data_IF_230773352305
#
_entry.id   IF_230773352305
#
_cell.length_a   1.000
_cell.length_b   1.000
_cell.length_c   1.000
_cell.angle_alpha   90.00
_cell.angle_beta   90.00
_cell.angle_gamma   90.00
#
_symmetry.space_group_name_H-M   'P 1'
#
loop_
_entity.id
_entity.type
_entity.pdbx_description
1 polymer ?
#
# COMPACT_ATOMS: atom_id res chain seq x y z
N UNK A 1 -15.97 -17.76 -26.28
CA UNK A 1 -16.48 -16.95 -25.26
C UNK A 1 -16.66 -17.33 -23.93
N UNK A 2 -17.63 -18.30 -23.75
CA UNK A 2 -18.57 -19.09 -23.03
C UNK A 2 -18.19 -20.19 -21.64
N UNK A 3 -16.70 -20.67 -21.44
CA UNK A 3 -16.38 -21.74 -20.80
C UNK A 3 -15.90 -20.99 -19.87
N UNK A 4 -14.69 -19.60 -19.66
CA UNK A 4 -14.01 -19.28 -18.97
C UNK A 4 -15.11 -18.64 -18.02
N UNK A 5 -16.11 -17.92 -18.40
CA UNK A 5 -17.26 -17.14 -17.43
C UNK A 5 -18.04 -17.84 -16.90
N UNK A 6 -18.16 -19.42 -17.16
CA UNK A 6 -19.12 -20.57 -17.17
C UNK A 6 -18.01 -20.92 -16.12
N UNK A 7 -16.77 -21.14 -16.04
CA UNK A 7 -16.33 -21.96 -14.92
C UNK A 7 -16.15 -21.07 -13.87
N UNK A 8 -15.84 -19.32 -13.91
CA UNK A 8 -15.20 -18.46 -13.08
C UNK A 8 -16.92 -18.72 -11.80
N UNK A 9 -17.85 -18.29 -12.72
CA UNK A 9 -19.57 -18.39 -12.20
C UNK A 9 -20.05 -19.82 -11.41
N UNK A 10 -19.04 -21.20 -11.80
CA UNK A 10 -18.98 -22.00 -11.09
C UNK A 10 -18.48 -21.96 -9.85
N UNK A 11 -17.59 -21.34 -9.66
CA UNK A 11 -16.63 -21.16 -8.57
C UNK A 11 -16.78 -20.25 -7.44
N UNK A 12 -17.47 -19.04 -8.17
CA UNK A 12 -18.15 -17.97 -7.35
C UNK A 12 -19.43 -18.27 -6.56
N UNK A 13 -20.21 -19.32 -7.01
CA UNK A 13 -21.31 -19.46 -6.44
C UNK A 13 -21.82 -19.08 -5.09
N UNK A 14 -22.61 -18.15 -5.51
CA UNK A 14 -22.48 -17.23 -3.41
C UNK A 14 -22.04 -15.99 -3.15
N UNK A 15 -21.05 -15.34 -4.63
CA UNK A 15 -20.45 -14.10 -4.08
C UNK A 15 -21.78 -13.21 -4.95
N UNK A 16 -22.25 -11.72 -4.31
CA UNK A 16 -23.29 -11.41 -5.15
C UNK A 16 -23.43 -10.92 -6.06
N UNK A 17 -21.41 -10.57 -6.74
CA UNK A 17 -21.23 -10.29 -8.16
C UNK A 17 -19.76 -10.76 -8.33
N UNK A 18 -19.84 -11.79 -9.59
CA UNK A 18 -18.65 -12.25 -10.08
C UNK A 18 -17.77 -11.42 -10.70
N UNK A 19 -17.21 -10.46 -10.41
CA UNK A 19 -17.36 -9.30 -10.91
C UNK A 19 -15.13 -10.14 -10.88
N UNK A 20 -14.69 -9.69 -12.27
CA UNK A 20 -13.44 -10.19 -11.97
C UNK A 20 -12.58 -9.23 -12.01
N UNK A 21 -11.74 -9.46 -10.59
CA UNK A 21 -10.90 -8.55 -9.93
C UNK A 21 -9.67 -8.07 -10.84
N UNK A 22 -9.48 -6.63 -11.63
CA UNK A 22 -8.28 -6.65 -12.17
C UNK A 22 -7.29 -5.62 -11.71
N UNK A 23 -6.50 -6.36 -11.29
CA UNK A 23 -5.31 -5.96 -10.71
C UNK A 23 -4.19 -5.29 -11.37
N UNK A 24 -3.44 -6.55 -12.60
CA UNK A 24 -3.08 -6.41 -13.51
C UNK A 24 -3.21 -4.74 -14.64
N UNK A 25 -4.28 -5.09 -14.88
CA UNK A 25 -4.64 -3.94 -15.35
C UNK A 25 -4.94 -2.72 -15.00
N UNK A 26 -5.11 -2.40 -13.83
CA UNK A 26 -5.27 -1.27 -12.90
C UNK A 26 -4.15 -0.70 -13.35
N UNK A 27 -2.56 -1.59 -12.86
CA UNK A 27 -1.73 -0.92 -13.27
C UNK A 27 -1.63 0.12 -14.50
N UNK A 28 -1.95 -0.46 -15.41
CA UNK A 28 -1.86 -0.03 -16.80
C UNK A 28 -3.12 1.28 -17.18
N UNK A 29 -3.90 1.58 -15.89
CA UNK A 29 -5.11 2.26 -15.95
C UNK A 29 -4.27 3.03 -15.63
N UNK A 30 -3.46 2.91 -14.20
CA UNK A 30 -3.25 3.90 -13.42
C UNK A 30 -1.41 4.91 -14.46
N UNK A 31 -1.17 4.03 -15.60
CA UNK A 31 -0.26 4.89 -16.75
C UNK A 31 -1.04 5.35 -17.43
N UNK A 32 -2.45 5.39 -18.28
CA UNK A 32 -2.53 5.99 -18.95
C UNK A 32 -3.20 7.32 -18.21
N UNK A 33 -3.47 7.15 -17.12
CA UNK A 33 -4.16 8.32 -16.01
C UNK A 33 -3.88 9.07 -15.25
N UNK A 34 -2.30 9.25 -14.79
CA UNK A 34 -1.49 9.35 -13.82
C UNK A 34 -0.99 10.23 -13.34
N UNK A 35 -1.41 11.48 -13.96
CA UNK A 35 -2.24 12.86 -13.99
C UNK A 35 -3.32 13.36 -13.19
N UNK A 36 -4.14 11.96 -13.54
CA UNK A 36 -5.56 12.26 -12.77
C UNK A 36 -5.59 12.89 -11.54
N UNK A 37 -5.81 14.15 -10.92
CA UNK A 37 -5.99 14.08 -9.77
C UNK A 37 -7.08 13.43 -8.48
N UNK A 38 -7.90 12.49 -9.19
CA UNK A 38 -8.50 11.59 -8.12
C UNK A 38 -7.99 10.10 -8.14
N UNK A 39 -6.23 10.15 -8.49
CA UNK A 39 -5.77 9.19 -7.43
C UNK A 39 -5.18 9.85 -6.39
N UNK A 40 -5.96 8.68 -5.48
CA UNK A 40 -5.92 9.19 -3.83
C UNK A 40 -4.36 7.95 -3.12
N UNK A 41 -3.53 9.09 -2.86
CA UNK A 41 -2.92 8.29 -2.04
C UNK A 41 -3.20 7.30 -0.75
N UNK A 42 -3.11 6.48 0.12
CA UNK A 42 -3.12 5.47 1.46
C UNK A 42 -3.43 6.69 2.37
N UNK A 43 -4.33 6.82 3.67
CA UNK A 43 -4.16 7.70 4.74
C UNK A 43 -2.46 7.25 5.66
N UNK A 44 -2.35 8.18 5.72
CA UNK A 44 -0.61 8.09 5.73
C UNK A 44 0.46 8.20 4.90
N UNK A 45 0.28 7.91 3.77
CA UNK A 45 1.12 8.05 2.91
C UNK A 45 1.94 9.07 2.99
N UNK A 46 3.73 9.52 2.41
CA UNK A 46 4.00 8.21 2.28
C UNK A 46 4.09 6.98 2.86
N UNK A 47 4.23 5.74 2.49
CA UNK A 47 4.23 4.83 3.55
C UNK A 47 5.50 4.21 3.43
N UNK A 48 6.15 3.77 4.70
CA UNK A 48 7.34 2.55 5.07
C UNK A 48 7.19 1.27 4.57
N UNK A 49 6.94 0.69 3.53
CA UNK A 49 6.93 -0.37 3.39
C UNK A 49 7.95 -1.88 2.77
N UNK A 50 8.29 -2.18 3.43
CA UNK A 50 9.46 -3.25 3.43
C UNK A 50 9.45 -4.34 2.61
N UNK A 51 9.92 -5.76 2.64
CA UNK A 51 10.30 -6.76 1.92
C UNK A 51 11.01 -7.82 2.67
N UNK A 52 9.91 -8.75 3.55
CA UNK A 52 10.31 -10.06 4.31
C UNK A 52 11.18 -10.69 3.28
N UNK A 53 12.32 -11.07 3.75
CA UNK A 53 13.58 -11.77 2.86
C UNK A 53 13.91 -13.13 3.23
N UNK A 54 13.76 -13.38 4.87
CA UNK A 54 14.99 -14.51 5.95
C UNK A 54 14.01 -15.41 5.89
N UNK A 55 12.22 -14.90 6.11
CA UNK A 55 11.15 -15.99 7.04
C UNK A 55 10.71 -16.78 6.31
N UNK A 56 10.52 -18.07 6.83
CA UNK A 56 10.44 -19.26 6.43
C UNK A 56 9.07 -19.49 5.74
N UNK A 57 8.25 -18.67 6.39
CA UNK A 57 6.34 -18.68 6.01
C UNK A 57 5.99 -17.30 5.37
N UNK A 58 7.12 -16.07 5.73
CA UNK A 58 6.64 -14.89 5.10
C UNK A 58 7.63 -14.03 4.43
N UNK A 59 8.69 -14.76 4.02
CA UNK A 59 9.58 -14.63 2.66
C UNK A 59 8.37 -14.29 1.47
N UNK A 60 8.67 -12.57 1.05
CA UNK A 60 7.75 -11.96 0.09
C UNK A 60 6.56 -11.30 0.92
N UNK A 61 6.35 -11.03 1.64
CA UNK A 61 5.61 -10.68 2.28
C UNK A 61 5.81 -9.26 2.06
N UNK A 62 4.46 -8.06 2.17
CA UNK A 62 5.06 -6.69 2.58
C UNK A 62 4.70 -6.30 4.02
N UNK A 63 5.89 -5.66 4.68
CA UNK A 63 5.39 -5.27 6.05
C UNK A 63 5.82 -3.83 6.29
N UNK A 64 4.42 -3.55 7.41
CA UNK A 64 4.51 -2.29 7.59
C UNK A 64 4.77 -1.78 8.66
N UNK A 65 5.20 -1.07 9.53
CA UNK A 65 5.45 -0.79 10.82
C UNK A 65 4.22 -0.22 11.20
N UNK A 66 3.15 -1.06 11.83
CA UNK A 66 1.78 -0.58 12.91
C UNK A 66 1.75 -0.05 14.10
N UNK A 67 3.17 -0.06 14.66
CA UNK A 67 3.19 0.65 16.57
C UNK A 67 2.53 1.56 16.78
N UNK A 68 2.41 2.43 15.38
CA UNK A 68 1.79 3.90 15.85
C UNK A 68 2.56 4.64 16.90
N UNK A 69 4.35 5.12 16.90
CA UNK A 69 4.99 4.73 17.33
C UNK A 69 6.08 6.49 16.46
N UNK A 70 6.13 7.68 17.06
CA UNK A 70 6.71 8.50 16.94
C UNK A 70 7.94 8.41 16.14
N UNK A 71 8.40 8.98 15.01
CA UNK A 71 8.98 8.98 13.75
C UNK A 71 10.60 9.92 14.46
N UNK A 72 11.37 9.86 14.48
CA UNK A 72 12.45 10.91 14.93
C UNK A 72 12.43 11.54 13.27
N UNK A 73 12.85 12.94 13.30
CA UNK A 73 13.63 13.32 12.09
C UNK A 73 11.60 13.89 11.19
N UNK A 74 10.78 13.19 11.55
CA UNK A 74 9.41 13.33 11.44
C UNK A 74 8.82 14.82 12.06
N UNK A 75 7.45 15.51 11.29
CA UNK A 75 7.13 16.59 11.70
C UNK A 75 6.70 16.68 13.40
N UNK A 76 6.21 18.25 13.49
CA UNK A 76 6.45 18.37 15.22
C UNK A 76 5.09 17.81 15.80
N UNK A 77 5.31 18.15 17.00
CA UNK A 77 4.54 17.47 17.84
C UNK A 77 3.14 18.55 17.73
N UNK A 78 3.41 19.96 17.46
CA UNK A 78 2.02 20.68 17.17
C UNK A 78 1.57 20.54 15.63
N UNK A 79 2.03 19.62 15.04
CA UNK A 79 1.03 19.11 14.11
C UNK A 79 -0.20 18.63 14.57
N UNK A 80 -1.79 19.15 14.47
CA UNK A 80 -2.50 18.78 14.96
C UNK A 80 -3.15 17.21 14.40
N UNK A 81 -2.34 16.04 14.02
CA UNK A 81 -2.49 15.20 13.52
C UNK A 81 -0.94 14.23 13.41
N UNK A 82 -0.27 13.98 14.45
CA UNK A 82 0.83 13.38 14.95
C UNK A 82 0.09 12.91 16.49
N UNK A 83 -0.76 11.87 16.33
CA UNK A 83 -1.95 11.01 17.13
C UNK A 83 -0.40 10.15 17.68
N UNK A 84 1.02 9.80 17.35
CA UNK A 84 2.19 8.57 17.40
C UNK A 84 2.71 8.87 18.71
N UNK A 85 2.38 8.02 19.78
CA UNK A 85 2.98 7.59 20.89
C UNK A 85 4.75 8.05 21.24
N UNK A 86 5.06 8.66 21.73
CA UNK A 86 6.44 8.84 22.20
C UNK A 86 6.45 7.40 23.32
N UNK A 87 7.83 7.26 22.84
CA UNK A 87 8.02 5.81 23.70
C UNK A 87 9.48 6.08 24.15
N UNK A 88 9.97 6.67 25.70
CA UNK A 88 10.47 7.21 26.34
C UNK A 88 11.71 5.81 26.10
N UNK A 89 11.12 4.51 26.35
CA UNK A 89 12.57 3.16 25.73
C UNK A 89 13.02 3.70 25.20
N UNK A 90 12.91 4.45 23.69
CA UNK A 90 13.93 4.34 22.58
C UNK A 90 14.45 5.96 22.71
N UNK A 91 14.71 6.18 23.82
CA UNK A 91 15.41 7.31 23.75
C UNK A 91 16.73 6.82 23.90
N UNK A 92 17.62 7.66 22.61
CA UNK A 92 19.04 7.35 22.77
C UNK A 92 19.88 6.90 21.29
N UNK A 93 20.90 6.28 21.17
CA UNK A 93 21.71 5.59 19.86
C UNK A 93 21.75 4.78 20.44
N UNK A 94 21.68 2.86 19.49
CA UNK A 94 21.73 2.21 19.73
C UNK A 94 23.36 2.00 19.48
N UNK A 95 24.17 2.66 19.21
CA UNK A 95 25.62 2.49 18.92
C UNK A 95 25.77 2.41 17.17
N UNK A 96 24.80 1.90 15.97
CA UNK A 96 24.93 1.96 14.96
C UNK A 96 23.77 3.06 14.07
N UNK A 97 23.56 4.05 14.94
CA UNK A 97 22.63 4.98 14.27
C UNK A 97 21.19 5.20 14.30
N UNK A 98 21.09 4.02 14.87
CA UNK A 98 19.03 3.86 15.09
C UNK A 98 18.94 3.90 16.52
N UNK A 99 17.56 4.45 16.68
CA UNK A 99 16.85 4.37 18.13
C UNK A 99 16.79 2.94 19.28
N UNK A 100 17.39 2.82 20.12
CA UNK A 100 17.52 1.91 21.03
C UNK A 100 15.99 1.51 20.80
N UNK A 101 16.31 -0.41 20.15
CA UNK A 101 15.02 -1.16 19.88
C UNK A 101 14.09 -0.89 18.80
N UNK A 102 15.15 -0.18 17.29
CA UNK A 102 14.70 -0.07 16.23
C UNK A 102 15.76 -0.15 15.43
N UNK A 103 16.42 -1.64 15.23
CA UNK A 103 17.58 -2.17 14.71
C UNK A 103 17.55 -2.25 13.30
N UNK A 104 16.55 -1.32 12.39
CA UNK A 104 16.23 -1.06 10.84
C UNK A 104 15.30 -0.04 10.54
N UNK A 105 15.46 0.87 11.60
CA UNK A 105 15.29 2.34 11.32
C UNK A 105 14.23 2.68 11.06
N UNK A 106 12.93 1.77 11.45
CA UNK A 106 11.82 1.59 10.76
C UNK A 106 10.86 3.45 11.36
N UNK A 107 12.15 3.95 12.51
CA UNK A 107 10.91 5.37 13.14
C UNK A 107 11.96 6.51 12.51
N UNK A 108 13.06 5.87 11.65
CA UNK A 108 13.36 7.32 11.60
C UNK A 108 12.60 7.46 9.82
N UNK A 109 12.39 8.91 9.71
CA UNK A 109 11.69 9.86 8.42
C UNK A 109 12.74 9.55 7.26
N UNK A 110 13.77 9.14 7.07
CA UNK A 110 14.42 9.51 6.28
C UNK A 110 15.58 8.08 5.73
N UNK A 111 15.29 7.05 6.55
CA UNK A 111 15.26 5.77 6.10
C UNK A 111 14.45 4.44 5.89
N UNK A 112 14.64 3.85 5.16
CA UNK A 112 13.56 2.75 4.80
C UNK A 112 13.56 2.82 2.92
N UNK A 113 12.11 2.56 2.88
CA UNK A 113 11.76 2.46 1.54
C UNK A 113 10.05 3.18 1.58
N UNK A 114 10.29 4.44 1.40
CA UNK A 114 8.97 5.70 1.23
C UNK A 114 8.36 5.61 0.30
N UNK A 115 7.08 5.19 -0.09
CA UNK A 115 6.35 5.30 -1.60
C UNK A 115 5.17 5.45 -1.46
N UNK A 116 4.57 6.54 -1.89
CA UNK A 116 2.97 6.61 -2.03
C UNK A 116 2.45 5.57 -2.48
N UNK A 117 1.59 4.43 -1.60
CA UNK A 117 0.92 3.57 -2.18
C UNK A 117 -0.47 4.54 -2.43
N UNK A 118 -1.10 4.24 -3.91
CA UNK A 118 -2.11 4.69 -3.62
C UNK A 118 -3.60 3.70 -3.91
N UNK A 119 -4.48 4.11 -3.17
CA UNK A 119 -5.53 3.58 -2.08
C UNK A 119 -6.87 3.68 -3.37
N UNK A 120 -6.93 4.48 -4.03
CA UNK A 120 -8.71 4.68 -4.57
C UNK A 120 -8.10 5.20 -6.27
N UNK A 121 -8.58 4.73 -7.02
CA UNK A 121 -8.07 5.02 -8.69
C UNK A 121 -9.36 5.70 -9.10
N UNK A 122 -9.48 6.78 -10.53
CA UNK A 122 -10.25 7.56 -11.14
C UNK A 122 -10.84 6.76 -11.78
N UNK A 123 -12.47 6.85 -11.60
CA UNK A 123 -13.25 6.23 -11.91
C UNK A 123 -13.28 4.94 -12.05
N UNK A 124 -12.96 4.06 -10.52
CA UNK A 124 -13.05 2.68 -10.48
C UNK A 124 -13.95 1.35 -11.17
N UNK A 125 -15.14 2.22 -11.75
CA UNK A 125 -16.57 1.74 -12.93
C UNK A 125 -15.80 1.56 -13.78
N UNK A 126 -15.54 2.92 -14.31
CA UNK A 126 -14.95 3.48 -15.67
C UNK A 126 -14.14 2.56 -16.57
N UNK A 127 -13.17 2.03 -15.28
CA UNK A 127 -11.60 0.96 -16.19
C UNK A 127 -12.32 0.38 -17.46
N UNK A 128 -13.48 -0.48 -16.09
CA UNK A 128 -13.92 -1.98 -17.27
C UNK A 128 -14.48 -1.87 -18.48
N UNK A 129 -15.11 -0.71 -18.42
CA UNK A 129 -15.47 -0.58 -19.61
C UNK A 129 -15.09 0.12 -20.80
N UNK A 130 -14.18 1.01 -20.90
CA UNK A 130 -13.18 1.87 -21.38
C UNK A 130 -11.87 0.21 -21.91
N UNK A 131 -11.37 -0.59 -21.19
CA UNK A 131 -11.19 -2.01 -21.66
C UNK A 131 -11.71 -2.89 -22.44
N UNK A 132 -12.77 -2.57 -22.41
CA UNK A 132 -13.69 -4.21 -22.54
C UNK A 132 -14.14 -3.54 -24.31
N UNK A 133 -14.45 -1.80 -24.40
CA UNK A 133 -14.34 -1.15 -25.99
C UNK A 133 -12.91 -1.69 -26.84
N UNK A 134 -12.03 -1.16 -25.79
CA UNK A 134 -10.84 -0.92 -26.38
C UNK A 134 -10.25 -2.38 -26.75
N UNK A 135 -10.71 -3.54 -26.33
CA UNK A 135 -10.05 -4.78 -26.68
C UNK A 135 -11.14 -5.20 -27.84
N UNK A 136 -12.64 -4.94 -28.12
CA UNK A 136 -13.41 -5.73 -28.50
C UNK A 136 -14.25 -4.81 -29.65
N UNK A 137 -14.10 -3.52 -29.48
CA UNK A 137 -14.47 -2.37 -30.59
C UNK A 137 -15.86 -2.17 -30.26
#
# INVERSE_FOLDING_TARGET
MNTTYNKINSLTQGFADPGLSLHDPLTVWYMLTQSNTAWKPAPGAPEDIRVETAGQWTRGMNIVDRRNRRRLGGPKPDDAHDEAQLDPSMQGDDGEGNLVNDEYGWLDAWKGNRINRIAESPGDLDFAPYLLERIFG
#
